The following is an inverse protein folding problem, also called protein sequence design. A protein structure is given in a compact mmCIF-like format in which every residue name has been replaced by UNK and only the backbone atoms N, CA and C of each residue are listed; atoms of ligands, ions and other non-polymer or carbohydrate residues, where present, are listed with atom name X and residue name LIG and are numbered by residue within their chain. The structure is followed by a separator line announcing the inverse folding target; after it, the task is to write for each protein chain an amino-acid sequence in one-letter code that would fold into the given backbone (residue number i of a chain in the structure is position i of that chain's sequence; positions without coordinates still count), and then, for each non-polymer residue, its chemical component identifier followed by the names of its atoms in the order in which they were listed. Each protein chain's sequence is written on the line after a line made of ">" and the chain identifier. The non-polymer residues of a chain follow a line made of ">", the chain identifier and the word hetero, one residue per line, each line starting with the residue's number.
data_IF_525387552962
#
_entry.id   IF_525387552962
#
_cell.length_a   1.000
_cell.length_b   1.000
_cell.length_c   1.000
_cell.angle_alpha   90.00
_cell.angle_beta   90.00
_cell.angle_gamma   90.00
#
_symmetry.space_group_name_H-M   'P 1'
#
loop_
_entity.id
_entity.type
_entity.pdbx_description
1 polymer ?
#
# COMPACT_ATOMS: atom_id res chain seq x y z
N UNK A 1 11.92 20.39 22.08
CA UNK A 1 11.31 21.03 21.08
C UNK A 1 11.25 20.09 19.77
N UNK A 2 9.83 19.18 19.21
CA UNK A 2 9.84 18.45 18.38
C UNK A 2 8.59 18.25 17.67
N UNK A 3 7.63 19.30 17.72
CA UNK A 3 6.40 18.93 16.93
C UNK A 3 6.18 19.18 15.16
N UNK A 4 7.20 20.30 15.17
CA UNK A 4 6.88 21.06 13.72
C UNK A 4 7.46 20.76 12.24
N UNK A 5 8.63 19.82 12.75
CA UNK A 5 9.01 18.78 11.63
C UNK A 5 8.09 17.89 10.47
N UNK A 6 8.00 17.17 11.25
CA UNK A 6 6.89 16.32 11.06
C UNK A 6 5.76 16.87 10.69
N UNK A 7 5.30 17.61 10.93
CA UNK A 7 3.70 18.16 10.22
C UNK A 7 4.05 18.80 9.10
N UNK A 8 5.18 20.09 8.89
CA UNK A 8 5.43 20.48 7.60
C UNK A 8 5.99 19.42 6.29
N UNK A 9 6.70 18.50 6.77
CA UNK A 9 6.90 16.89 5.94
C UNK A 9 5.71 16.89 4.90
N UNK A 10 4.90 15.94 6.02
CA UNK A 10 3.24 15.71 5.63
C UNK A 10 2.77 16.80 4.72
N UNK A 11 2.89 17.77 4.90
CA UNK A 11 2.04 18.79 4.48
C UNK A 11 2.35 19.03 3.15
N UNK A 12 3.59 19.65 2.95
CA UNK A 12 5.08 19.86 1.74
C UNK A 12 4.87 18.71 0.75
N UNK A 13 4.52 17.24 1.19
CA UNK A 13 4.85 16.19 0.28
C UNK A 13 3.94 15.79 -0.64
N UNK A 14 2.40 16.09 0.33
CA UNK A 14 1.19 16.04 0.24
C UNK A 14 0.62 16.81 -0.45
N UNK A 15 0.73 18.57 -0.47
CA UNK A 15 0.68 19.14 -1.71
C UNK A 15 1.63 19.12 -3.12
N UNK A 16 2.54 18.94 -2.76
CA UNK A 16 3.27 18.38 -4.42
C UNK A 16 2.98 17.54 -4.68
N UNK A 17 2.54 16.15 -4.17
CA UNK A 17 1.87 14.56 -4.90
C UNK A 17 0.29 15.01 -5.09
N UNK A 18 -0.31 16.33 -4.49
CA UNK A 18 -1.67 16.40 -5.01
C UNK A 18 -1.71 17.45 -5.84
N UNK A 19 -1.02 18.26 -6.23
CA UNK A 19 -0.92 18.97 -6.75
C UNK A 19 -0.56 18.49 -8.90
N UNK A 20 0.15 17.52 -8.66
CA UNK A 20 0.39 16.26 -9.64
C UNK A 20 -0.86 15.03 -9.89
N UNK A 21 -1.66 14.74 -9.03
CA UNK A 21 -2.30 13.51 -9.19
C UNK A 21 -3.79 14.42 -9.67
N UNK A 22 -4.20 15.63 -9.22
CA UNK A 22 -5.46 16.44 -8.83
C UNK A 22 -5.21 18.01 -9.12
N UNK A 23 -4.15 18.22 -10.86
CA UNK A 23 -4.03 20.31 -10.57
C UNK A 23 -5.51 20.63 -10.54
N UNK A 24 -6.36 20.36 -10.80
CA UNK A 24 -7.56 21.29 -11.17
C UNK A 24 -8.15 21.26 -9.99
N UNK A 25 -8.12 20.58 -8.42
CA UNK A 25 -9.13 20.48 -7.34
C UNK A 25 -7.72 21.26 -6.05
N UNK A 26 -8.40 21.73 -5.59
CA UNK A 26 -7.96 22.12 -4.24
C UNK A 26 -7.66 21.66 -2.79
N UNK A 27 -7.32 21.09 -2.25
CA UNK A 27 -6.92 20.25 -1.46
C UNK A 27 -6.25 20.29 0.04
N UNK A 28 -6.93 20.36 1.46
CA UNK A 28 -6.14 20.81 2.30
C UNK A 28 -5.70 19.65 3.42
N UNK A 29 -4.71 19.35 3.89
CA UNK A 29 -4.44 18.61 4.56
C UNK A 29 -4.47 19.18 6.55
N UNK A 30 -5.24 18.80 7.12
CA UNK A 30 -5.43 19.03 8.57
C UNK A 30 -4.76 18.55 9.40
N UNK A 31 -4.08 18.32 10.17
CA UNK A 31 -3.55 17.44 11.78
C UNK A 31 -4.55 17.41 12.83
N UNK A 32 -4.80 16.56 12.98
CA UNK A 32 -6.03 16.49 14.06
C UNK A 32 -5.80 15.46 14.97
N UNK A 33 -5.71 15.72 16.45
CA UNK A 33 -4.96 15.02 17.36
C UNK A 33 -6.37 14.05 18.01
N UNK A 34 -6.94 14.81 18.00
CA UNK A 34 -8.54 14.39 18.37
C UNK A 34 -9.00 13.45 17.34
N UNK A 35 -8.65 13.54 16.16
CA UNK A 35 -9.68 12.60 15.50
C UNK A 35 -10.02 11.44 15.79
N UNK A 36 -11.02 10.67 15.61
CA UNK A 36 -11.65 9.31 16.09
C UNK A 36 -11.95 8.75 14.98
N UNK A 37 -11.55 7.54 15.34
CA UNK A 37 -12.23 6.31 14.25
C UNK A 37 -13.29 6.05 14.43
N UNK A 38 -13.90 5.26 13.36
CA UNK A 38 -15.48 5.86 13.24
C UNK A 38 -16.52 6.41 13.16
N UNK A 39 -16.30 7.37 13.96
CA UNK A 39 -17.17 8.99 14.02
C UNK A 39 -16.65 9.82 12.81
N UNK A 40 -17.78 9.88 11.30
CA UNK A 40 -17.12 10.29 10.14
C UNK A 40 -18.72 11.32 9.94
N UNK A 41 -18.49 12.29 9.40
CA UNK A 41 -19.94 13.76 9.33
C UNK A 41 -20.02 12.45 7.79
N UNK A 42 -21.39 12.78 7.48
CA UNK A 42 -21.84 12.93 5.73
C UNK A 42 -21.06 13.22 4.85
N UNK A 43 -20.55 12.28 4.43
CA UNK A 43 -19.43 12.33 2.67
C UNK A 43 -18.32 12.31 3.22
N UNK A 44 -18.10 12.29 4.18
CA UNK A 44 -16.51 11.83 4.92
C UNK A 44 -16.22 10.32 4.57
N UNK A 45 -15.26 10.24 4.57
CA UNK A 45 -14.48 9.11 3.98
C UNK A 45 -13.50 8.45 4.84
N UNK A 46 -13.09 7.24 5.10
CA UNK A 46 -12.00 6.98 6.33
C UNK A 46 -11.23 6.08 5.60
N UNK A 47 -10.08 6.18 5.63
CA UNK A 47 -8.70 5.59 5.12
C UNK A 47 -7.93 4.96 6.48
N UNK A 48 -7.31 3.80 6.83
CA UNK A 48 -7.17 3.82 7.80
C UNK A 48 -5.61 2.79 7.69
N UNK A 49 -3.83 3.44 7.84
CA UNK A 49 -3.14 2.63 7.19
C UNK A 49 -2.20 2.15 8.76
N UNK A 50 -2.17 0.66 8.85
CA UNK A 50 -2.14 0.26 10.28
C UNK A 50 -0.54 -0.25 10.20
N UNK A 51 -0.12 0.00 8.74
CA UNK A 51 1.50 -0.54 9.09
C UNK A 51 2.75 0.38 8.50
N UNK A 52 2.42 1.27 8.91
CA UNK A 52 3.64 2.27 9.21
C UNK A 52 4.88 2.57 9.73
N UNK A 53 6.18 2.24 8.98
CA UNK A 53 7.31 2.27 9.69
C UNK A 53 7.37 3.68 10.80
N UNK A 54 7.80 3.93 12.16
CA UNK A 54 8.50 4.86 13.31
C UNK A 54 8.96 4.79 13.82
N UNK A 55 10.22 6.12 14.51
CA UNK A 55 10.91 5.56 15.53
C UNK A 55 10.20 6.81 15.98
N UNK A 56 10.68 6.11 17.32
CA UNK A 56 9.29 6.85 18.95
C UNK A 56 11.17 7.23 19.77
N UNK A 57 11.15 8.29 20.20
CA UNK A 57 11.87 8.82 21.47
C UNK A 57 11.49 9.00 22.57
N UNK A 58 11.73 8.30 23.64
CA UNK A 58 11.01 9.08 25.11
C UNK A 58 11.74 10.36 25.35
N UNK A 59 10.78 11.10 25.81
CA UNK A 59 11.58 12.75 26.71
C UNK A 59 11.64 12.44 28.00
N UNK A 60 11.14 11.40 28.52
CA UNK A 60 11.48 11.08 29.69
C UNK A 60 12.72 10.46 30.05
N UNK A 61 12.67 8.76 29.58
CA UNK A 61 14.19 7.79 29.53
C UNK A 61 15.16 8.03 28.65
N UNK A 62 14.78 8.96 27.53
CA UNK A 62 15.63 8.92 26.64
C UNK A 62 15.74 7.58 25.73
N UNK A 63 14.56 6.54 25.92
CA UNK A 63 14.63 5.50 25.67
C UNK A 63 14.28 5.73 23.90
N UNK A 64 14.87 4.97 22.94
CA UNK A 64 14.23 4.92 21.71
C UNK A 64 13.97 3.21 21.02
N UNK A 65 13.02 3.93 20.45
CA UNK A 65 12.18 2.60 19.94
C UNK A 65 11.74 2.55 18.35
N UNK A 66 11.46 1.20 17.61
CA UNK A 66 11.13 1.47 16.28
C UNK A 66 9.85 0.53 16.29
N UNK A 67 8.92 0.87 15.59
CA UNK A 67 7.72 0.47 15.14
C UNK A 67 7.28 0.03 13.91
N UNK A 68 6.79 -1.08 13.79
CA UNK A 68 6.26 -1.15 11.96
C UNK A 68 4.86 -1.49 12.15
N UNK A 69 3.97 -0.89 13.55
CA UNK A 69 2.90 -0.74 13.84
C UNK A 69 2.25 0.27 13.83
N UNK A 70 2.80 1.46 13.33
CA UNK A 70 2.30 2.97 13.81
C UNK A 70 1.22 3.29 13.15
N UNK A 71 -0.22 3.27 13.38
CA UNK A 71 -1.48 3.29 12.90
C UNK A 71 -1.44 5.29 12.52
N UNK A 72 -2.07 5.25 10.95
CA UNK A 72 -2.01 6.89 11.39
C UNK A 72 -3.96 6.60 10.52
N UNK A 73 -4.57 7.72 10.81
CA UNK A 73 -5.78 7.55 10.36
C UNK A 73 -6.27 8.94 9.47
N UNK A 74 -6.89 8.61 8.20
CA UNK A 74 -7.30 9.80 7.68
C UNK A 74 -8.91 9.55 7.40
N UNK A 75 -9.17 10.95 7.57
CA UNK A 75 -10.57 11.50 7.37
C UNK A 75 -10.67 12.27 6.18
N UNK A 76 -11.35 11.81 4.93
CA UNK A 76 -11.71 12.24 3.58
C UNK A 76 -13.20 12.68 3.08
N UNK A 77 -12.92 14.21 2.36
CA UNK A 77 -14.04 14.99 2.02
C UNK A 77 -13.71 15.61 0.48
N UNK A 78 -14.32 15.11 0.05
CA UNK A 78 -14.48 15.92 -1.66
C UNK A 78 -15.49 16.67 -1.69
N UNK A 79 -15.43 17.87 -1.82
CA UNK A 79 -16.80 18.65 -2.55
C UNK A 79 -16.99 18.69 -4.01
N UNK A 80 -17.12 17.98 -4.26
CA UNK A 80 -17.17 17.92 -6.02
C UNK A 80 -17.87 19.06 -6.76
N UNK A 81 -18.77 20.09 -6.31
CA UNK A 81 -19.13 21.09 -7.11
C UNK A 81 -18.29 22.37 -6.70
N UNK A 82 -17.70 22.39 -5.86
CA UNK A 82 -16.18 23.32 -5.44
C UNK A 82 -14.95 22.98 -5.68
N UNK A 83 -14.63 21.89 -6.29
CA UNK A 83 -13.48 21.35 -6.71
C UNK A 83 -12.54 21.49 -5.38
N UNK A 84 -12.98 20.99 -4.10
CA UNK A 84 -12.60 21.33 -2.92
C UNK A 84 -12.32 20.02 -2.32
N UNK A 85 -10.98 19.51 -1.74
CA UNK A 85 -11.50 18.54 -1.13
C UNK A 85 -10.54 18.96 0.52
N UNK A 86 -10.63 18.07 1.75
CA UNK A 86 -9.82 18.42 2.86
C UNK A 86 -9.41 16.53 3.62
N UNK A 87 -8.66 16.87 4.21
CA UNK A 87 -8.00 15.54 4.68
C UNK A 87 -7.70 16.05 6.24
N UNK A 88 -8.36 15.12 6.96
CA UNK A 88 -7.73 15.04 8.43
C UNK A 88 -7.00 14.07 8.41
N UNK A 89 -5.96 14.30 9.59
CA UNK A 89 -4.91 13.11 10.09
C UNK A 89 -4.81 13.10 11.42
N UNK A 90 -4.61 12.20 11.87
CA UNK A 90 -4.08 11.52 12.88
C UNK A 90 -3.06 10.75 13.47
N UNK A 91 -1.59 10.43 13.96
CA UNK A 91 -0.85 9.94 13.82
C UNK A 91 -1.07 9.20 15.24
N UNK A 92 -1.40 8.39 15.13
CA UNK A 92 -1.30 7.53 16.53
C UNK A 92 0.11 7.26 16.95
N UNK A 93 0.24 7.38 19.05
CA UNK A 93 1.34 7.47 19.38
C UNK A 93 1.65 5.90 20.22
N UNK A 94 3.01 5.81 20.70
CA UNK A 94 3.40 4.73 21.59
C UNK A 94 3.72 5.31 22.89
N UNK A 95 3.17 4.51 24.66
CA UNK A 95 3.79 4.69 25.39
C UNK A 95 5.28 3.83 25.73
N UNK A 96 6.36 5.18 26.31
CA UNK A 96 7.34 4.08 26.57
C UNK A 96 6.98 2.80 26.93
N UNK A 97 7.49 1.51 26.90
CA UNK A 97 7.33 0.73 27.55
C UNK A 97 8.56 0.69 28.59
N UNK A 98 9.52 1.06 28.68
CA UNK A 98 10.71 0.76 29.09
C UNK A 98 10.54 2.04 31.44
N UNK A 99 10.20 2.70 30.76
CA UNK A 99 9.61 3.73 32.25
C UNK A 99 8.42 3.54 32.50
N UNK A 100 7.38 3.16 31.43
CA UNK A 100 5.90 3.06 31.71
C UNK A 100 5.04 4.72 31.99
N UNK A 101 6.03 5.42 31.48
CA UNK A 101 5.55 6.91 31.54
C UNK A 101 3.95 6.82 30.77
N UNK A 102 3.14 7.93 30.92
CA UNK A 102 1.52 7.97 30.69
C UNK A 102 1.42 9.10 30.16
N UNK A 103 3.46 9.28 29.05
CA UNK A 103 3.51 10.45 28.19
C UNK A 103 3.01 9.64 27.20
N UNK A 104 2.54 10.20 26.17
CA UNK A 104 2.63 9.53 24.67
C UNK A 104 3.30 10.23 23.82
N UNK A 105 4.55 9.28 23.35
CA UNK A 105 5.42 10.19 22.75
C UNK A 105 4.72 9.68 20.90
N UNK A 106 5.49 11.03 20.65
CA UNK A 106 5.30 11.35 19.31
C UNK A 106 6.21 10.10 18.00
N UNK A 107 5.79 10.51 17.37
CA UNK A 107 6.89 9.30 15.86
C UNK A 107 7.23 10.23 15.33
N UNK A 108 8.96 10.27 15.05
CA UNK A 108 9.16 10.65 14.17
C UNK A 108 9.05 9.27 12.94
N UNK A 109 9.39 10.26 11.64
CA UNK A 109 8.69 9.13 10.35
C UNK A 109 10.08 9.93 9.13
N UNK A 110 10.59 8.81 9.15
CA UNK A 110 11.73 9.23 7.59
C UNK A 110 10.90 10.04 6.95
N UNK A 111 11.04 10.92 5.52
CA UNK A 111 10.76 11.26 4.61
C UNK A 111 10.27 10.48 3.54
N UNK A 112 11.32 9.26 3.38
CA UNK A 112 10.47 8.50 2.50
C UNK A 112 9.82 7.37 2.76
N UNK A 113 9.63 7.05 4.09
CA UNK A 113 7.92 6.41 4.53
C UNK A 113 7.05 7.73 4.56
N UNK A 114 7.16 8.99 4.48
CA UNK A 114 5.88 10.11 4.60
C UNK A 114 5.73 9.98 2.78
N UNK A 115 6.88 9.96 1.92
CA UNK A 115 6.05 9.61 0.70
C UNK A 115 5.65 9.00 0.16
N UNK A 116 5.64 7.39 0.78
CA UNK A 116 5.30 6.34 0.32
C UNK A 116 3.60 6.00 1.35
N UNK A 117 3.68 6.97 2.68
CA UNK A 117 1.92 6.69 3.17
C UNK A 117 1.02 8.12 2.17
N UNK A 118 1.71 8.73 1.43
CA UNK A 118 1.06 9.86 1.20
C UNK A 118 0.19 9.27 -0.33
N UNK A 119 1.27 8.68 -1.08
CA UNK A 119 0.88 7.72 -1.95
C UNK A 119 0.01 7.33 -1.96
N UNK A 120 -0.33 6.15 -0.86
CA UNK A 120 -1.39 5.37 -0.16
C UNK A 120 -2.21 5.90 0.25
N UNK A 121 -2.13 7.22 0.21
CA UNK A 121 -3.47 8.18 0.77
C UNK A 121 -4.19 8.58 -0.31
N UNK A 122 -3.23 8.76 -1.26
CA UNK A 122 -3.82 9.72 -2.69
C UNK A 122 -4.52 8.49 -3.61
N UNK A 123 -3.72 6.88 -3.42
CA UNK A 123 -4.67 6.53 -4.42
C UNK A 123 -6.18 6.09 -3.25
N UNK A 124 -6.14 5.55 -1.69
CA UNK A 124 -7.37 6.24 -1.05
C UNK A 124 -8.36 7.14 -1.79
N UNK A 125 -7.97 8.24 -1.72
CA UNK A 125 -9.16 9.52 -1.97
C UNK A 125 -9.30 9.29 -3.68
N UNK A 126 -8.41 8.68 -4.78
CA UNK A 126 -8.64 8.58 -6.26
C UNK A 126 -10.21 7.36 -5.53
N UNK A 127 -9.72 6.19 -5.09
CA UNK A 127 -10.79 5.14 -4.77
C UNK A 127 -11.93 5.71 -4.39
N UNK A 128 -11.61 6.22 -3.32
CA UNK A 128 -13.20 6.76 -2.49
C UNK A 128 -13.99 7.85 -2.27
N UNK A 129 -13.21 8.51 -2.79
CA UNK A 129 -13.68 9.91 -3.02
C UNK A 129 -13.83 10.24 -4.71
N UNK A 130 -12.96 10.01 -5.41
CA UNK A 130 -13.03 10.38 -6.68
C UNK A 130 -13.75 8.98 -7.91
N UNK A 131 -14.07 8.02 -7.05
CA UNK A 131 -14.51 6.70 -7.84
C UNK A 131 -13.15 5.96 -9.27
N UNK A 132 -12.76 6.35 -9.21
CA UNK A 132 -11.53 6.20 -10.24
C UNK A 132 -10.35 4.95 -9.59
N UNK A 133 -10.33 4.17 -10.64
CA UNK A 133 -8.74 2.88 -9.93
C UNK A 133 -7.98 3.73 -9.65
N UNK A 134 -7.41 3.31 -8.08
CA UNK A 134 -6.31 3.57 -7.18
C UNK A 134 -4.86 3.07 -7.31
N UNK A 135 -4.96 2.22 -9.12
CA UNK A 135 -3.76 1.30 -8.72
C UNK A 135 -3.82 0.28 -8.03
N UNK A 136 -3.04 -0.88 -8.18
CA UNK A 136 -2.84 -1.94 -8.09
C UNK A 136 -1.99 -2.43 -7.09
N UNK A 137 -1.15 -1.15 -6.66
CA UNK A 137 -0.31 -1.57 -5.10
C UNK A 137 0.10 -0.58 -4.00
N UNK A 138 -0.41 -0.75 -2.81
CA UNK A 138 -0.35 0.19 -1.88
C UNK A 138 1.47 -0.27 -1.20
N UNK A 139 1.86 0.55 -1.34
CA UNK A 139 3.54 0.02 -1.04
C UNK A 139 3.36 -0.08 1.12
N UNK A 140 3.88 -1.41 0.94
CA UNK A 140 4.03 -1.72 2.35
C UNK A 140 5.26 -1.15 3.11
N UNK A 141 4.69 0.30 4.01
CA UNK A 141 5.77 0.54 4.11
C UNK A 141 6.50 -0.10 5.58
N UNK A 142 6.18 -1.15 5.76
CA UNK A 142 6.99 -2.14 6.99
C UNK A 142 8.41 -2.02 6.79
N UNK A 143 9.01 -1.66 7.99
CA UNK A 143 10.29 -2.11 7.96
C UNK A 143 11.45 -3.17 8.11
N UNK A 144 12.19 -3.45 8.03
CA UNK A 144 13.00 -5.01 7.58
C UNK A 144 12.68 -5.33 8.97
N UNK A 145 12.16 -7.23 8.66
CA UNK A 145 12.19 -7.94 9.66
C UNK A 145 12.72 -8.29 11.08
N UNK A 146 13.68 -7.88 10.87
CA UNK A 146 15.14 -8.15 11.71
C UNK A 146 15.35 -7.80 12.82
N UNK A 147 14.35 -6.33 12.93
CA UNK A 147 14.47 -5.28 14.51
C UNK A 147 12.55 -5.61 15.07
N UNK A 148 11.79 -6.42 14.48
CA UNK A 148 10.13 -6.47 14.82
C UNK A 148 10.27 -7.48 16.45
N UNK A 149 10.52 -6.49 16.71
CA UNK A 149 10.06 -7.13 18.57
C UNK A 149 8.06 -7.45 18.04
N UNK A 150 7.61 -8.25 19.39
CA UNK A 150 6.04 -8.62 19.45
C UNK A 150 5.58 -6.53 19.55
N UNK A 151 4.40 -6.80 18.65
CA UNK A 151 3.28 -5.87 18.80
C UNK A 151 3.15 -5.47 20.38
N UNK A 152 3.45 -4.62 21.03
CA UNK A 152 3.05 -4.41 22.81
C UNK A 152 0.99 -4.12 22.31
N UNK A 153 0.10 -4.37 22.69
CA UNK A 153 -0.88 -3.86 22.45
C UNK A 153 -1.43 -2.22 23.43
N UNK A 154 -0.63 -3.09 24.86
CA UNK A 154 -0.69 -1.74 26.28
C UNK A 154 0.13 -0.70 26.03
N UNK A 155 0.83 -0.69 25.13
CA UNK A 155 1.50 0.78 24.81
C UNK A 155 1.44 1.29 23.26
N UNK A 156 0.16 1.05 23.01
CA UNK A 156 -0.18 1.60 21.38
C UNK A 156 -1.96 2.28 21.58
N UNK A 157 -1.42 3.17 21.60
CA UNK A 157 -2.83 4.18 21.77
C UNK A 157 -3.62 3.49 20.45
N UNK A 158 -3.41 3.24 19.68
CA UNK A 158 -4.16 2.72 18.51
C UNK A 158 -5.11 1.41 19.39
N UNK A 159 -4.26 0.82 19.86
CA UNK A 159 -4.87 -0.66 20.26
C UNK A 159 -5.77 -0.35 21.78
N UNK A 160 -5.61 0.81 22.19
CA UNK A 160 -6.41 1.10 23.36
C UNK A 160 -7.72 1.95 22.70
N UNK A 161 -7.78 2.61 21.82
CA UNK A 161 -8.56 2.99 21.32
C UNK A 161 -9.56 1.82 20.36
N UNK A 162 -8.92 0.78 20.38
CA UNK A 162 -10.05 -0.69 20.26
C UNK A 162 -9.62 -1.11 18.29
N UNK A 163 -8.24 -0.79 17.60
CA UNK A 163 -7.95 -0.58 16.61
C UNK A 163 -6.71 -2.15 16.60
N UNK A 164 -7.50 -2.88 15.75
CA UNK A 164 -6.86 -4.24 16.07
C UNK A 164 -5.70 -4.23 14.46
N UNK A 165 -4.53 -4.11 15.30
CA UNK A 165 -3.81 -4.49 13.92
C UNK A 165 -3.79 -6.13 13.21
N UNK A 166 -3.84 -5.86 12.14
CA UNK A 166 -4.25 -7.37 11.19
C UNK A 166 -2.85 -8.25 10.80
N UNK A 167 -2.88 -9.31 11.04
CA UNK A 167 -1.61 -10.07 10.86
C UNK A 167 -1.62 -10.80 9.63
N UNK A 168 -0.76 -10.52 8.44
CA UNK A 168 -1.37 -11.30 7.56
C UNK A 168 -1.75 -12.53 7.38
N UNK A 169 -1.16 -13.51 8.53
CA UNK A 169 -1.35 -14.84 8.67
C UNK A 169 -2.37 -15.47 8.30
N UNK A 170 -3.48 -14.53 9.05
CA UNK A 170 -5.00 -15.14 8.66
C UNK A 170 -5.43 -15.03 7.27
N UNK A 171 -5.14 -14.90 6.51
CA UNK A 171 -5.85 -14.79 5.17
C UNK A 171 -5.12 -15.92 4.20
N UNK A 172 -4.11 -16.49 4.73
CA UNK A 172 -3.26 -17.72 4.39
C UNK A 172 -4.15 -19.20 5.03
N UNK A 173 -4.64 -18.95 5.67
CA UNK A 173 -5.32 -20.16 6.45
C UNK A 173 -7.17 -19.75 6.30
N UNK A 174 -7.52 -18.76 5.92
CA UNK A 174 -8.98 -18.72 5.49
C UNK A 174 -8.85 -18.92 3.89
N UNK A 175 -8.04 -18.56 2.99
CA UNK A 175 -8.17 -18.78 1.67
C UNK A 175 -7.78 -20.88 1.53
N UNK A 176 -6.95 -21.51 2.58
CA UNK A 176 -6.97 -22.78 2.41
C UNK A 176 -7.80 -23.21 3.10
N UNK A 177 -8.67 -22.92 3.81
CA UNK A 177 -9.33 -23.41 4.55
C UNK A 177 -10.94 -23.09 3.97
N UNK A 178 -11.05 -22.13 2.95
CA UNK A 178 -12.87 -22.23 2.45
C UNK A 178 -12.55 -22.71 1.14
N UNK A 179 -11.42 -23.32 0.51
CA UNK A 179 -11.46 -24.37 -0.95
C UNK A 179 -12.42 -25.53 -0.86
N UNK A 180 -13.73 -25.93 -1.84
CA UNK A 180 -14.26 -26.97 -1.56
C UNK A 180 -13.73 -27.86 -1.90
N UNK A 181 -13.95 -29.08 -0.73
CA UNK A 181 -13.53 -30.31 -1.21
C UNK A 181 -14.87 -31.15 -1.90
N UNK A 182 -13.83 -31.20 -2.94
CA UNK A 182 -14.66 -31.44 -4.49
C UNK A 182 -13.43 -32.65 -5.10
N UNK A 183 -13.68 -33.75 -3.93
CA UNK A 183 -12.90 -34.95 -4.79
C UNK A 183 -14.36 -35.74 -5.49
N UNK A 184 -14.68 -35.16 -6.07
CA UNK A 184 -15.29 -35.92 -7.14
C UNK A 184 -15.93 -35.33 -8.62
N UNK A 185 -14.89 -34.37 -9.48
CA UNK A 185 -15.41 -34.36 -10.64
C UNK A 185 -14.16 -34.52 -11.53
N UNK A 186 -13.64 -35.17 -12.24
CA UNK A 186 -12.50 -34.73 -12.96
C UNK A 186 -12.61 -36.44 -13.95
N UNK A 187 -13.87 -36.69 -14.66
CA UNK A 187 -14.09 -37.30 -15.96
C UNK A 187 -14.90 -36.47 -16.75
N UNK A 188 -14.58 -36.23 -17.69
CA UNK A 188 -14.71 -35.76 -18.86
C UNK A 188 -14.86 -34.20 -19.24
N UNK A 189 -13.11 -33.40 -19.45
CA UNK A 189 -13.62 -32.89 -20.92
C UNK A 189 -11.96 -32.53 -21.46
N UNK A 190 -11.20 -33.30 -22.26
CA UNK A 190 -10.46 -33.78 -22.68
C UNK A 190 -10.51 -32.43 -23.94
N UNK A 191 -9.45 -31.25 -24.19
CA UNK A 191 -9.40 -30.23 -25.01
C UNK A 191 -8.79 -29.38 -24.53
N UNK A 192 -7.64 -28.89 -24.97
CA UNK A 192 -6.94 -27.72 -25.04
C UNK A 192 -6.38 -27.42 -23.50
N UNK A 193 -5.29 -27.60 -23.69
CA UNK A 193 -3.93 -26.89 -22.77
C UNK A 193 -2.36 -27.07 -23.78
N UNK A 194 -2.44 -25.78 -24.74
CA UNK A 194 -1.16 -25.47 -25.20
C UNK A 194 -0.26 -25.98 -24.41
N UNK A 195 0.26 -26.85 -24.28
CA UNK A 195 2.08 -27.21 -24.19
C UNK A 195 3.15 -26.40 -24.61
N UNK A 196 3.77 -25.03 -23.57
CA UNK A 196 4.33 -24.74 -24.82
C UNK A 196 5.94 -25.28 -24.81
N UNK A 197 6.25 -26.05 -24.18
CA UNK A 197 7.72 -26.89 -24.49
C UNK A 197 7.78 -28.25 -25.33
N UNK A 198 7.77 -28.27 -26.27
CA UNK A 198 7.55 -29.55 -27.32
C UNK A 198 8.71 -29.28 -28.17
N UNK A 199 9.97 -29.97 -28.17
CA UNK A 199 10.88 -29.74 -29.09
C UNK A 199 10.62 -30.02 -30.73
N UNK A 200 9.44 -30.58 -30.85
CA UNK A 200 8.71 -30.93 -31.55
C UNK A 200 8.06 -29.77 -32.53
N UNK A 201 8.33 -28.84 -32.37
CA UNK A 201 7.47 -27.63 -32.60
C UNK A 201 8.79 -26.50 -32.48
N UNK A 202 9.93 -26.51 -31.88
CA UNK A 202 11.08 -26.27 -32.57
C UNK A 202 11.76 -26.62 -33.79
N UNK A 203 11.68 -27.89 -33.93
CA UNK A 203 11.95 -28.57 -35.27
C UNK A 203 10.93 -28.07 -36.91
N UNK A 204 10.32 -27.98 -36.45
CA UNK A 204 9.04 -26.94 -37.56
C UNK A 204 9.82 -25.93 -38.10
N UNK A 205 9.45 -24.95 -36.78
CA UNK A 205 9.83 -23.43 -37.01
C UNK A 205 10.81 -23.47 -37.49
N UNK A 206 12.33 -24.50 -37.43
CA UNK A 206 13.98 -24.27 -37.92
C UNK A 206 13.49 -24.83 -38.98
N UNK A 207 13.05 -25.88 -39.63
CA UNK A 207 12.98 -26.46 -40.60
C UNK A 207 12.03 -25.68 -41.90
N UNK A 208 11.30 -24.53 -41.53
CA UNK A 208 10.25 -23.49 -41.84
C UNK A 208 11.02 -21.83 -42.24
N UNK A 209 11.85 -21.94 -41.50
CA UNK A 209 13.09 -20.87 -41.88
C UNK A 209 13.99 -20.99 -42.58
N UNK A 210 14.83 -22.65 -42.76
CA UNK A 210 15.42 -22.86 -43.88
C UNK A 210 14.66 -22.94 -45.07
N UNK A 211 13.75 -23.67 -45.01
CA UNK A 211 12.86 -23.38 -46.28
C UNK A 211 12.40 -21.97 -46.90
N UNK A 212 12.24 -21.02 -45.94
CA UNK A 212 12.21 -19.71 -46.74
C UNK A 212 13.55 -19.08 -47.03
N UNK A 213 14.39 -19.43 -46.01
CA UNK A 213 15.70 -18.91 -46.77
C UNK A 213 15.98 -19.91 -48.17
N UNK A 214 16.03 -20.44 -48.26
CA UNK A 214 16.47 -21.59 -49.29
C UNK A 214 15.20 -21.04 -50.23
N UNK A 215 14.40 -20.39 -50.28
CA UNK A 215 12.79 -20.21 -51.17
C UNK A 215 13.88 -18.75 -51.90
N UNK A 216 13.98 -18.13 -51.01
CA UNK A 216 14.83 -16.12 -51.26
C UNK A 216 16.17 -16.41 -51.82
N UNK A 217 17.22 -17.30 -51.48
CA UNK A 217 18.48 -17.95 -52.21
C UNK A 217 17.92 -18.01 -53.54
N UNK A 218 16.84 -19.01 -53.70
CA UNK A 218 16.74 -19.39 -55.40
C UNK A 218 15.88 -18.81 -55.59
N UNK A 219 14.73 -17.90 -55.63
CA UNK A 219 14.35 -16.66 -56.38
C UNK A 219 15.12 -15.37 -56.44
N UNK A 220 16.11 -15.03 -55.62
CA UNK A 220 17.18 -13.93 -55.35
C UNK A 220 18.35 -14.11 -56.88
N UNK A 221 18.12 -15.59 -57.43
CA UNK A 221 19.03 -15.62 -58.27
C UNK A 221 18.52 -15.85 -59.57
N UNK A 222 17.08 -15.29 -59.44
CA UNK A 222 17.01 -15.84 -61.25
C UNK A 222 16.52 -14.05 -61.49
N UNK A 223 16.96 -12.97 -61.05
CA UNK A 223 16.71 -11.65 -61.10
C UNK A 223 17.47 -10.87 -61.41
N UNK A 224 18.45 -11.62 -62.06
CA UNK A 224 19.62 -10.72 -62.55
C UNK A 224 20.33 -11.87 -63.95
N UNK A 225 20.33 -11.24 -65.54
CA UNK A 225 20.74 -11.80 -66.33
C UNK A 225 21.99 -12.94 -66.04
#
# INVERSE_FOLDING_TARGET
>A
MSTSLTTCEWKKVFYEKMEVAKPADSWELIIDPNLKPGELGPGWKQYLEEHAAGRFHCSWCWHTWQSAHVVILFHMYLDRARRAGSVRMRVFKQLCYECGTARLDESSMLEENIESLVDNLITSLREQCYEEDGGQYRIHVASRPEHRGPHRAEFCEACQEGIVHWKPSEKLLEDEATGPSDASKLQGLAGSRYNFFSLRWCLLWGSLGLLFVYLQCTFGSLGFL
#
